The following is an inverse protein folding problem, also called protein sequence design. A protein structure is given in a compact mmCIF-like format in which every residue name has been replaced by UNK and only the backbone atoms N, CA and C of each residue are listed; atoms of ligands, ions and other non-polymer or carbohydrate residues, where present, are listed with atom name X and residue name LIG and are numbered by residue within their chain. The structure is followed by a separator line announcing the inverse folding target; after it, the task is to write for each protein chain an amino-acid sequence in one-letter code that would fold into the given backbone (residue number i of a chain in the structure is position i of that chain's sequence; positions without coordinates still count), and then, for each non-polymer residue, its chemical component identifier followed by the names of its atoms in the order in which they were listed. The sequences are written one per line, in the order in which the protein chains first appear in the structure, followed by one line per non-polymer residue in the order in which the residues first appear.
data_IF_041072609923
#
_entry.id   IF_041072609923
#
_cell.length_a   1.000
_cell.length_b   1.000
_cell.length_c   1.000
_cell.angle_alpha   90.00
_cell.angle_beta   90.00
_cell.angle_gamma   90.00
#
_symmetry.space_group_name_H-M   'P 1'
#
loop_
_entity.id
_entity.type
_entity.pdbx_description
1 polymer ?
#
# COMPACT_ATOMS: atom_id res chain seq x y z
N UNK A 1 15.51 -10.50 -0.64
CA UNK A 1 15.07 -11.84 -1.67
C UNK A 1 15.73 -12.47 -2.01
N UNK A 2 16.46 -13.54 -2.44
CA UNK A 2 17.63 -13.64 -2.91
C UNK A 2 17.04 -15.00 -3.98
N UNK A 3 17.90 -14.85 -5.34
CA UNK A 3 17.68 -15.34 -6.39
C UNK A 3 17.87 -17.14 -5.92
N UNK A 4 17.23 -17.94 -6.93
CA UNK A 4 17.37 -19.02 -6.79
C UNK A 4 18.26 -19.98 -7.19
N UNK A 5 19.31 -19.51 -7.75
CA UNK A 5 20.63 -20.00 -7.99
C UNK A 5 21.75 -19.25 -6.93
N UNK A 6 21.52 -17.93 -6.40
CA UNK A 6 21.77 -17.19 -4.87
C UNK A 6 23.07 -16.23 -5.84
N UNK A 7 23.07 -16.14 -6.96
CA UNK A 7 23.65 -14.90 -8.00
C UNK A 7 23.53 -13.82 -7.45
N UNK A 8 22.02 -13.14 -6.82
CA UNK A 8 21.82 -12.11 -6.20
C UNK A 8 20.79 -11.98 -5.01
N UNK A 9 21.29 -11.10 -4.46
CA UNK A 9 20.44 -10.70 -2.93
C UNK A 9 19.81 -9.10 -3.70
N UNK A 10 18.25 -9.06 -3.70
CA UNK A 10 17.62 -7.97 -3.83
C UNK A 10 16.88 -7.33 -2.21
N UNK A 11 17.01 -5.99 -2.25
CA UNK A 11 16.24 -5.93 -0.88
C UNK A 11 15.31 -4.79 -1.26
N UNK A 12 14.32 -4.03 -0.43
CA UNK A 12 13.17 -3.68 -0.34
C UNK A 12 13.11 -2.95 0.70
N UNK A 13 13.36 -1.03 0.30
CA UNK A 13 13.91 0.07 0.88
C UNK A 13 15.67 -0.20 1.58
N UNK A 14 16.50 1.00 1.58
CA UNK A 14 17.60 1.21 2.33
C UNK A 14 17.23 1.38 3.81
N UNK A 15 18.15 0.46 4.25
CA UNK A 15 18.03 0.79 6.15
C UNK A 15 18.13 1.96 6.41
N UNK A 16 18.63 2.45 5.70
CA UNK A 16 18.89 3.88 6.44
C UNK A 16 18.10 5.53 5.57
N UNK A 17 16.99 4.83 4.80
CA UNK A 17 16.94 6.23 3.97
C UNK A 17 15.38 5.71 3.48
N UNK A 18 14.26 5.43 3.91
CA UNK A 18 13.30 5.24 4.01
C UNK A 18 12.91 6.04 2.77
N UNK A 19 12.20 5.02 1.79
CA UNK A 19 11.40 5.95 0.25
C UNK A 19 12.94 5.86 -0.17
N UNK A 20 13.88 6.24 -0.18
CA UNK A 20 15.05 6.75 -1.10
C UNK A 20 15.07 5.78 -2.23
N UNK A 21 15.67 4.31 -1.73
CA UNK A 21 15.88 3.32 -2.84
C UNK A 21 15.05 2.28 -2.49
N UNK A 22 13.93 2.06 -3.69
CA UNK A 22 12.71 1.09 -3.39
C UNK A 22 13.69 0.07 -3.24
N UNK A 23 14.23 -0.21 -4.89
CA UNK A 23 15.11 -1.39 -5.01
C UNK A 23 16.39 -1.64 -4.93
N UNK A 24 17.33 -2.19 -4.07
CA UNK A 24 18.45 -2.51 -4.19
C UNK A 24 18.97 -4.01 -4.10
N UNK A 25 19.90 -3.79 -5.64
CA UNK A 25 20.31 -5.63 -6.20
C UNK A 25 21.80 -5.58 -5.73
N UNK A 26 22.26 -6.42 -4.54
CA UNK A 26 23.50 -6.81 -5.05
C UNK A 26 23.69 -8.14 -5.32
N UNK A 27 24.98 -8.50 -6.19
CA UNK A 27 25.64 -9.90 -6.39
C UNK A 27 25.78 -10.88 -5.33
N UNK A 28 26.23 -12.06 -5.58
CA UNK A 28 26.74 -12.89 -4.44
C UNK A 28 27.52 -12.89 -4.03
N UNK A 29 28.40 -11.98 -3.94
CA UNK A 29 29.77 -11.28 -2.82
C UNK A 29 29.33 -10.45 -2.15
N UNK A 30 27.43 -9.83 -2.16
CA UNK A 30 27.51 -8.35 -1.42
C UNK A 30 28.07 -6.91 -2.14
N UNK A 31 28.55 -7.56 -3.35
CA UNK A 31 28.72 -6.04 -3.95
C UNK A 31 27.60 -5.33 -4.92
N UNK A 32 27.20 -4.42 -4.38
CA UNK A 32 26.04 -3.17 -5.15
C UNK A 32 25.98 -3.55 -6.63
N UNK A 33 25.26 -3.91 -6.94
CA UNK A 33 25.35 -3.83 -8.86
C UNK A 33 24.00 -2.68 -8.87
N UNK A 34 23.01 -2.21 -8.36
CA UNK A 34 22.01 -1.05 -8.58
C UNK A 34 21.34 -0.63 -7.68
N UNK A 35 21.03 0.89 -7.49
CA UNK A 35 19.63 1.49 -6.71
C UNK A 35 18.84 2.01 -7.41
N UNK A 36 17.73 1.43 -7.19
CA UNK A 36 16.65 2.28 -7.65
C UNK A 36 15.95 2.97 -6.94
N UNK A 37 16.02 4.34 -7.45
CA UNK A 37 14.87 5.15 -7.08
C UNK A 37 13.21 5.43 -7.81
N UNK A 38 12.56 5.56 -7.29
CA UNK A 38 10.92 6.35 -8.15
C UNK A 38 11.08 6.30 -9.27
N UNK A 39 12.31 7.14 -9.40
CA UNK A 39 12.34 8.25 -11.35
C UNK A 39 13.37 6.97 -11.76
N UNK A 40 14.39 6.24 -11.75
CA UNK A 40 14.89 4.94 -12.41
C UNK A 40 13.71 3.83 -12.37
N UNK A 41 12.55 4.06 -12.24
CA UNK A 41 11.38 2.50 -12.00
C UNK A 41 10.25 3.35 -12.92
N UNK A 42 10.50 4.60 -13.07
CA UNK A 42 9.88 5.26 -13.88
C UNK A 42 8.46 5.39 -13.08
N UNK A 43 8.10 5.80 -11.65
CA UNK A 43 6.92 5.46 -11.09
C UNK A 43 6.72 7.04 -10.75
N UNK A 44 7.68 8.56 -10.65
CA UNK A 44 7.40 9.35 -10.37
C UNK A 44 6.35 10.06 -11.37
N UNK A 45 5.93 9.41 -12.22
CA UNK A 45 4.93 10.01 -12.80
C UNK A 45 3.39 9.24 -12.12
N UNK A 46 3.68 9.02 -11.40
CA UNK A 46 2.46 8.19 -10.84
C UNK A 46 2.14 9.43 -9.34
N UNK A 47 3.04 9.80 -9.06
CA UNK A 47 3.18 10.93 -7.95
C UNK A 47 2.36 11.74 -7.92
N UNK A 48 2.18 12.77 -9.79
CA UNK A 48 1.47 13.62 -10.00
C UNK A 48 0.42 13.73 -10.13
N UNK A 49 -0.20 12.29 -10.04
CA UNK A 49 -1.95 12.96 -10.45
C UNK A 49 -2.14 12.68 -12.00
N UNK A 50 -1.39 11.90 -12.62
CA UNK A 50 -1.33 11.93 -13.93
C UNK A 50 -1.59 9.80 -13.90
N UNK A 51 -2.70 10.20 -14.27
CA UNK A 51 -3.58 9.15 -14.80
C UNK A 51 -2.93 8.04 -15.40
N UNK A 52 -2.92 6.70 -14.15
CA UNK A 52 -2.98 5.33 -14.72
C UNK A 52 -4.16 5.39 -15.72
N UNK A 53 -3.96 4.90 -17.30
CA UNK A 53 -5.15 5.04 -18.16
C UNK A 53 -6.30 4.23 -18.04
N UNK A 54 -7.37 5.28 -17.27
CA UNK A 54 -9.03 4.47 -17.16
C UNK A 54 -8.48 3.31 -16.04
N UNK A 55 -8.36 3.44 -14.89
CA UNK A 55 -8.71 2.49 -13.81
C UNK A 55 -9.26 2.93 -12.39
N UNK A 56 -10.44 3.05 -12.42
CA UNK A 56 -10.91 3.70 -11.22
C UNK A 56 -10.10 4.07 -9.83
N UNK A 57 -9.33 3.38 -9.72
CA UNK A 57 -8.52 3.02 -8.51
C UNK A 57 -7.47 3.81 -7.66
N UNK A 58 -8.37 4.58 -6.86
CA UNK A 58 -8.02 5.46 -5.78
C UNK A 58 -7.45 6.84 -6.28
N UNK A 59 -8.73 7.77 -5.45
CA UNK A 59 -8.31 9.50 -5.19
C UNK A 59 -7.37 9.49 -4.10
N UNK A 60 -7.15 8.80 -3.58
CA UNK A 60 -6.67 9.23 -1.84
C UNK A 60 -4.84 8.68 -1.74
N UNK A 61 -4.54 9.70 -2.41
CA UNK A 61 -3.05 9.09 -2.09
C UNK A 61 -1.71 8.42 -2.97
N UNK A 62 -2.25 9.39 -4.05
CA UNK A 62 -0.62 9.20 -5.03
C UNK A 62 0.56 9.30 -4.22
N UNK A 63 1.40 8.50 -3.79
CA UNK A 63 2.73 8.82 -3.52
C UNK A 63 3.39 9.94 -2.91
N UNK A 64 2.56 10.24 -2.28
CA UNK A 64 2.77 12.05 -2.23
C UNK A 64 3.74 12.05 -0.86
N UNK A 65 4.44 10.98 0.20
CA UNK A 65 5.21 11.22 0.91
C UNK A 65 6.24 9.79 1.51
N UNK A 66 7.31 10.25 1.23
CA UNK A 66 8.35 8.73 1.54
C UNK A 66 7.83 8.03 2.63
N UNK A 67 6.92 7.58 2.85
CA UNK A 67 6.61 6.68 3.41
C UNK A 67 6.69 5.09 3.31
N UNK A 68 8.12 4.87 3.70
CA UNK A 68 8.67 3.32 3.82
C UNK A 68 8.05 2.36 2.94
N UNK A 69 8.39 1.65 2.81
CA UNK A 69 7.77 0.08 2.54
C UNK A 69 6.29 -0.15 2.13
N UNK A 70 5.34 1.32 2.36
CA UNK A 70 3.76 0.91 2.92
C UNK A 70 3.07 0.77 1.28
N UNK A 71 3.59 1.78 0.44
CA UNK A 71 2.74 1.83 -0.40
C UNK A 71 3.17 0.84 -1.91
N UNK A 72 4.39 0.87 -1.83
CA UNK A 72 4.91 0.07 -2.71
C UNK A 72 4.79 -1.36 -2.76
N UNK A 73 4.81 -2.23 -1.58
CA UNK A 73 5.13 -3.27 -1.03
C UNK A 73 3.41 -3.40 -0.68
N UNK A 74 2.58 -2.50 -0.80
CA UNK A 74 1.29 -2.78 -0.30
C UNK A 74 0.59 -3.93 -1.43
N UNK A 75 0.47 -4.98 -1.43
CA UNK A 75 -0.17 -5.94 -2.05
C UNK A 75 0.73 -6.08 -3.52
N UNK A 76 1.91 -5.69 -3.53
CA UNK A 76 2.45 -5.86 -4.45
C UNK A 76 2.61 -7.48 -4.89
N UNK A 77 2.99 -7.73 -6.00
CA UNK A 77 3.56 -9.36 -6.04
C UNK A 77 4.74 -9.23 -6.68
N UNK A 78 6.08 -9.71 -5.78
CA UNK A 78 6.97 -9.81 -6.39
C UNK A 78 7.48 -11.36 -6.47
N UNK A 79 8.40 -11.58 -7.49
CA UNK A 79 9.22 -12.68 -7.54
C UNK A 79 10.26 -12.62 -8.95
N UNK A 80 10.79 -13.83 -8.87
CA UNK A 80 12.09 -13.81 -9.70
C UNK A 80 11.42 -14.69 -10.74
N UNK A 81 12.13 -14.50 -12.09
CA UNK A 81 11.94 -15.37 -13.59
C UNK A 81 12.31 -16.78 -13.35
N UNK A 82 12.10 -17.37 -14.77
CA UNK A 82 12.69 -18.94 -14.41
C UNK A 82 14.47 -18.49 -14.10
N UNK A 83 14.86 -17.91 -15.46
CA UNK A 83 16.17 -17.97 -15.28
C UNK A 83 16.94 -16.79 -14.15
N UNK A 84 16.26 -16.58 -13.54
CA UNK A 84 16.15 -16.08 -11.79
C UNK A 84 17.58 -14.53 -12.09
N UNK A 85 17.51 -13.81 -13.46
CA UNK A 85 18.01 -12.77 -13.81
C UNK A 85 16.87 -11.29 -13.79
N UNK A 86 15.98 -11.75 -13.37
CA UNK A 86 15.06 -10.51 -13.89
C UNK A 86 14.17 -10.84 -12.49
N UNK A 87 14.14 -9.37 -11.99
CA UNK A 87 13.16 -9.15 -10.55
C UNK A 87 11.67 -8.81 -11.37
N UNK A 88 10.57 -9.43 -11.03
CA UNK A 88 8.98 -9.05 -12.16
C UNK A 88 8.86 -8.77 -11.13
N UNK A 89 7.78 -7.57 -10.67
CA UNK A 89 7.43 -6.63 -9.64
C UNK A 89 6.07 -6.09 -10.24
N UNK A 90 5.01 -6.40 -9.75
CA UNK A 90 3.26 -6.03 -10.15
C UNK A 90 2.51 -5.42 -9.14
N UNK A 91 2.82 -4.00 -9.50
CA UNK A 91 1.82 -2.94 -8.41
C UNK A 91 0.39 -3.71 -7.78
N UNK A 92 -0.29 -3.07 -6.91
CA UNK A 92 -1.61 -3.38 -6.95
C UNK A 92 -2.52 -2.49 -7.81
N UNK A 93 -1.87 -1.12 -8.41
CA UNK A 93 -2.96 -0.43 -9.32
C UNK A 93 -2.46 -1.26 -10.50
N UNK A 94 -1.72 -2.28 -10.79
CA UNK A 94 -1.88 -3.33 -12.35
C UNK A 94 -0.91 -2.76 -12.06
N UNK A 95 0.22 -2.01 -12.34
CA UNK A 95 1.63 -1.41 -13.26
C UNK A 95 2.54 -2.37 -12.70
N UNK A 96 3.19 -3.08 -13.91
CA UNK A 96 3.97 -4.38 -14.14
C UNK A 96 5.10 -3.50 -14.53
N UNK A 97 6.63 -4.24 -14.33
CA UNK A 97 7.55 -4.06 -14.58
C UNK A 97 9.11 -5.28 -14.29
N UNK A 98 9.71 -5.12 -15.12
CA UNK A 98 10.85 -5.65 -14.57
C UNK A 98 12.48 -5.45 -14.45
N UNK A 99 13.32 -5.38 -13.51
CA UNK A 99 14.19 -5.19 -13.46
C UNK A 99 15.66 -6.28 -13.61
N UNK A 100 16.34 -6.18 -14.52
CA UNK A 100 17.46 -7.27 -15.00
C UNK A 100 18.05 -6.62 -13.98
N UNK A 101 18.73 -7.94 -13.63
CA UNK A 101 19.75 -7.99 -12.24
C UNK A 101 21.15 -7.71 -12.31
N UNK A 102 21.40 -8.16 -13.49
CA UNK A 102 23.11 -7.84 -14.10
C UNK A 102 23.13 -6.42 -14.11
N UNK A 103 22.23 -5.48 -14.60
CA UNK A 103 22.77 -4.80 -14.86
C UNK A 103 21.85 -3.44 -14.39
N UNK A 104 20.52 -3.27 -13.85
CA UNK A 104 19.44 -2.81 -13.48
C UNK A 104 18.88 -2.12 -14.32
N UNK A 105 18.88 -2.46 -15.74
CA UNK A 105 17.58 -2.21 -16.18
C UNK A 105 16.53 -2.63 -15.87
N UNK A 106 15.86 -1.39 -16.20
CA UNK A 106 13.96 -1.30 -15.68
C UNK A 106 13.60 -1.65 -17.36
N UNK A 107 13.01 -2.69 -17.53
CA UNK A 107 12.45 -3.08 -18.75
C UNK A 107 10.76 -3.19 -18.75
N UNK A 108 10.09 -2.57 -19.04
CA UNK A 108 8.40 -2.57 -19.23
C UNK A 108 7.36 -3.48 -19.54
N UNK A 109 6.10 -3.40 -19.84
CA UNK A 109 5.33 -4.71 -19.94
C UNK A 109 5.68 -5.34 -21.34
N UNK A 110 6.09 -4.05 -22.54
CA UNK A 110 6.52 -4.80 -23.90
C UNK A 110 7.13 -5.92 -23.85
N UNK A 111 8.36 -5.73 -23.01
CA UNK A 111 9.46 -6.76 -23.03
C UNK A 111 8.94 -7.98 -22.06
N UNK A 112 8.00 -7.95 -21.59
CA UNK A 112 7.33 -8.76 -20.45
C UNK A 112 6.29 -9.78 -21.72
N UNK A 113 6.03 -9.01 -22.52
CA UNK A 113 4.71 -9.64 -23.61
C UNK A 113 4.95 -11.16 -23.18
N UNK A 114 5.84 -12.26 -23.68
CA UNK A 114 6.23 -13.21 -23.73
C UNK A 114 6.03 -13.90 -22.30
N UNK A 115 5.88 -13.61 -20.88
CA UNK A 115 5.87 -13.71 -19.70
C UNK A 115 4.80 -13.40 -19.56
N UNK A 116 4.10 -12.62 -19.54
CA UNK A 116 2.78 -12.23 -19.40
C UNK A 116 1.54 -13.49 -19.28
N UNK A 117 1.03 -14.42 -20.20
CA UNK A 117 0.26 -15.37 -19.59
C UNK A 117 1.00 -15.69 -18.47
N UNK A 118 1.99 -16.08 -18.19
CA UNK A 118 2.71 -16.91 -16.94
C UNK A 118 2.57 -15.84 -15.49
N UNK A 119 2.89 -15.01 -15.94
CA UNK A 119 2.73 -13.91 -14.89
C UNK A 119 1.43 -13.69 -14.41
N UNK A 120 0.27 -13.66 -15.06
CA UNK A 120 -1.14 -13.64 -15.45
C UNK A 120 -1.83 -14.84 -14.12
N UNK A 121 -0.68 -16.22 -14.87
CA UNK A 121 -1.25 -17.42 -14.08
C UNK A 121 -0.83 -17.22 -12.35
N UNK A 122 0.31 -17.09 -12.09
CA UNK A 122 0.69 -16.73 -10.92
C UNK A 122 -0.04 -15.94 -10.28
N UNK A 123 -0.62 -15.11 -10.57
CA UNK A 123 -0.87 -13.61 -9.73
C UNK A 123 -2.68 -14.45 -9.98
N UNK A 124 -3.12 -15.07 -10.62
CA UNK A 124 -4.32 -16.12 -10.48
C UNK A 124 -4.59 -16.98 -9.69
N UNK A 125 -3.18 -17.33 -9.30
CA UNK A 125 -3.49 -18.90 -8.32
C UNK A 125 -2.74 -17.97 -6.88
N UNK A 126 -2.30 -17.14 -6.72
CA UNK A 126 -2.32 -16.22 -5.50
C UNK A 126 -3.75 -15.40 -5.39
N UNK A 127 -4.43 -15.05 -6.10
CA UNK A 127 -5.70 -14.34 -5.75
C UNK A 127 -6.25 -15.41 -4.77
N UNK A 128 -6.71 -16.51 -6.08
CA UNK A 128 -7.51 -17.58 -5.26
C UNK A 128 -7.45 -17.98 -3.86
N UNK A 129 -6.10 -18.51 -4.07
CA UNK A 129 -5.91 -18.95 -2.22
C UNK A 129 -5.79 -18.11 -0.98
N UNK A 130 -5.01 -16.92 -1.74
CA UNK A 130 -5.91 -15.35 -0.49
C UNK A 130 -7.22 -15.10 -0.37
N UNK A 131 -8.24 -15.22 -1.42
CA UNK A 131 -9.42 -14.89 -1.53
C UNK A 131 -10.09 -15.89 -0.18
N UNK A 132 -9.89 -17.02 0.12
CA UNK A 132 -10.31 -18.10 0.58
C UNK A 132 -9.56 -17.86 2.24
N UNK A 133 -8.56 -16.90 2.34
CA UNK A 133 -7.93 -17.00 3.74
C UNK A 133 -8.69 -16.90 4.76
N UNK A 134 -8.19 -17.01 5.73
CA UNK A 134 -8.82 -16.73 7.04
C UNK A 134 -8.67 -14.93 7.98
N UNK A 135 -6.91 -14.95 7.11
CA UNK A 135 -6.40 -13.15 7.65
C UNK A 135 -7.19 -12.26 6.65
N UNK A 136 -8.09 -11.44 7.14
CA UNK A 136 -8.32 -10.22 6.52
C UNK A 136 -7.61 -9.53 5.50
N UNK A 137 -6.28 -9.52 6.10
CA UNK A 137 -5.36 -8.78 4.99
C UNK A 137 -5.03 -10.08 3.73
N UNK A 138 -5.08 -11.02 3.91
CA UNK A 138 -5.34 -11.92 2.58
C UNK A 138 -6.05 -11.82 1.91
N UNK A 139 -7.49 -11.81 2.27
CA UNK A 139 -8.76 -11.53 1.21
C UNK A 139 -8.49 -9.89 0.77
N UNK A 140 -8.26 -9.24 1.46
CA UNK A 140 -8.13 -7.84 1.17
C UNK A 140 -7.21 -7.76 -0.09
N UNK A 141 -5.91 -8.92 -0.23
CA UNK A 141 -4.76 -8.86 -0.92
C UNK A 141 -5.30 -9.29 -2.27
N UNK A 142 -6.17 -10.04 -2.27
CA UNK A 142 -6.36 -11.19 -3.07
C UNK A 142 -7.49 -10.24 -4.21
N UNK A 143 -8.55 -9.73 -3.34
CA UNK A 143 -9.49 -8.88 -4.18
C UNK A 143 -8.75 -8.15 -5.02
N UNK A 144 -7.94 -7.07 -4.56
CA UNK A 144 -7.09 -6.73 -5.05
C UNK A 144 -6.39 -7.12 -6.42
N UNK A 145 -5.65 -7.83 -6.14
CA UNK A 145 -5.01 -8.83 -7.39
C UNK A 145 -6.27 -9.07 -8.78
N UNK A 146 -7.52 -9.71 -7.83
CA UNK A 146 -8.82 -9.85 -8.66
C UNK A 146 -9.09 -8.85 -9.76
N UNK A 147 -9.10 -7.86 -8.91
CA UNK A 147 -9.50 -6.59 -9.86
C UNK A 147 -8.71 -5.60 -10.61
N UNK A 148 -7.58 -5.89 -10.20
CA UNK A 148 -6.28 -5.31 -11.40
C UNK A 148 -6.08 -6.13 -12.21
N UNK A 149 -6.13 -7.22 -12.65
CA UNK A 149 -5.67 -8.30 -13.80
C UNK A 149 -6.95 -8.78 -14.29
N UNK A 150 -8.00 -8.08 -13.76
CA UNK A 150 -9.40 -8.55 -14.08
C UNK A 150 -9.98 -10.07 -14.35
N UNK A 151 -9.25 -10.70 -13.33
CA UNK A 151 -9.94 -11.63 -12.92
C UNK A 151 -11.14 -12.11 -13.11
N UNK A 152 -12.48 -12.21 -13.70
CA UNK A 152 -13.74 -12.68 -13.82
C UNK A 152 -13.80 -13.50 -13.15
N UNK A 153 -13.86 -14.35 -13.32
CA UNK A 153 -14.11 -16.23 -12.38
C UNK A 153 -13.95 -15.62 -10.54
N UNK A 154 -13.42 -14.37 -9.99
CA UNK A 154 -13.51 -14.62 -8.83
C UNK A 154 -14.99 -13.29 -8.55
N UNK A 155 -15.73 -13.36 -9.35
CA UNK A 155 -16.90 -12.31 -9.02
C UNK A 155 -17.26 -12.61 -8.26
N UNK A 156 -18.38 -14.01 -8.43
CA UNK A 156 -19.07 -14.65 -7.16
C UNK A 156 -18.26 -14.44 -5.93
N UNK A 157 -17.18 -14.71 -5.39
CA UNK A 157 -16.10 -14.54 -4.12
C UNK A 157 -16.29 -12.95 -3.88
N UNK A 158 -16.04 -12.70 -4.72
CA UNK A 158 -15.90 -10.68 -4.10
C UNK A 158 -17.41 -10.37 -3.65
N UNK A 159 -18.33 -10.76 -4.59
CA UNK A 159 -19.52 -10.64 -3.80
C UNK A 159 -19.93 -10.93 -2.49
N UNK A 160 -19.42 -11.89 -1.96
CA UNK A 160 -19.35 -12.34 -0.83
C UNK A 160 -18.49 -11.68 0.48
N UNK A 161 -17.27 -11.12 -0.64
CA UNK A 161 -16.52 -9.98 0.75
C UNK A 161 -17.03 -8.87 0.83
N UNK A 162 -18.51 -8.30 -0.08
CA UNK A 162 -19.04 -7.22 0.45
C UNK A 162 -19.48 -7.06 2.12
N UNK A 163 -19.68 -8.76 2.03
CA UNK A 163 -20.08 -8.56 3.49
C UNK A 163 -19.43 -9.08 4.92
N UNK A 164 -17.99 -9.33 4.24
CA UNK A 164 -16.95 -9.51 5.36
C UNK A 164 -16.60 -8.46 6.19
N UNK A 165 -17.05 -9.44 7.87
CA UNK A 165 -17.50 -8.86 9.39
C UNK A 165 -15.80 -8.03 9.18
N UNK A 166 -14.65 -8.28 9.28
CA UNK A 166 -13.70 -7.86 9.75
C UNK A 166 -13.26 -6.24 9.52
N UNK A 167 -12.58 -5.62 10.41
CA UNK A 167 -13.01 -4.19 10.19
C UNK A 167 -11.45 -3.80 10.77
N UNK A 168 -10.78 -2.86 10.86
CA UNK A 168 -9.56 -2.40 11.75
C UNK A 168 -10.32 -1.04 12.40
N UNK A 169 -9.88 -0.78 13.66
CA UNK A 169 -10.78 0.53 14.46
C UNK A 169 -9.24 1.62 13.75
N UNK A 170 -10.06 2.80 13.50
CA UNK A 170 -9.30 3.97 13.11
C UNK A 170 -9.74 5.05 14.15
N UNK A 171 -9.45 6.33 13.96
CA UNK A 171 -9.83 7.75 14.36
C UNK A 171 -9.71 8.60 13.55
N UNK A 172 -11.14 9.06 13.61
CA UNK A 172 -11.21 10.19 12.31
C UNK A 172 -11.64 11.46 13.13
N UNK A 173 -10.41 12.76 12.68
CA UNK A 173 -10.58 14.01 13.46
C UNK A 173 -11.16 14.81 11.96
N UNK A 174 -12.29 15.42 12.45
CA UNK A 174 -13.13 16.62 11.89
C UNK A 174 -12.98 17.61 12.48
N UNK A 175 -12.32 18.53 11.51
CA UNK A 175 -11.98 20.01 12.20
C UNK A 175 -11.59 20.36 13.28
N UNK A 176 -10.51 19.92 13.29
CA UNK A 176 -10.12 19.95 15.04
C UNK A 176 -10.25 20.35 16.27
N UNK A 177 -11.79 19.70 16.25
CA UNK A 177 -13.17 19.87 17.53
C UNK A 177 -13.30 18.39 17.92
N UNK A 178 -13.43 17.55 17.16
CA UNK A 178 -13.56 16.57 17.45
C UNK A 178 -12.98 14.81 16.64
N UNK A 179 -12.70 14.01 17.62
CA UNK A 179 -12.20 12.83 16.98
C UNK A 179 -13.65 11.84 17.64
N UNK A 180 -13.58 11.02 16.30
CA UNK A 180 -14.78 9.95 16.63
C UNK A 180 -14.05 8.65 16.17
N UNK A 181 -14.66 7.70 16.72
CA UNK A 181 -14.16 6.17 16.31
C UNK A 181 -14.70 5.57 15.39
N UNK A 182 -14.04 4.76 14.28
CA UNK A 182 -14.64 4.84 13.14
C UNK A 182 -14.11 3.27 12.58
N UNK A 183 -14.59 2.61 12.14
CA UNK A 183 -14.49 1.12 12.00
C UNK A 183 -14.73 0.95 9.95
N UNK A 184 -13.64 0.36 9.62
CA UNK A 184 -12.87 1.03 8.33
C UNK A 184 -12.58 -0.68 7.85
N UNK A 185 -13.91 -1.35 6.85
CA UNK A 185 -13.80 -2.64 6.38
C UNK A 185 -13.31 -2.60 5.38
N UNK A 186 -12.08 -2.70 5.18
CA UNK A 186 -10.81 -2.67 3.98
C UNK A 186 -10.86 -3.63 3.42
N UNK A 187 -11.59 -5.07 3.64
CA UNK A 187 -11.48 -6.31 2.65
C UNK A 187 -13.06 -5.84 1.88
N UNK A 188 -14.23 -5.00 2.29
CA UNK A 188 -15.30 -4.87 1.71
C UNK A 188 -15.01 -3.44 0.55
N UNK A 189 -14.01 -2.31 1.14
CA UNK A 189 -13.35 -1.63 -0.21
C UNK A 189 -12.78 -2.46 -0.86
N UNK A 190 -11.83 -3.38 -0.80
CA UNK A 190 -11.15 -3.76 -2.05
C UNK A 190 -12.07 -4.54 -2.57
N UNK A 191 -13.08 -5.47 -2.22
CA UNK A 191 -13.74 -6.09 -3.13
C UNK A 191 -15.02 -5.29 -3.78
N UNK A 192 -15.60 -4.29 -3.35
CA UNK A 192 -16.38 -3.50 -4.06
C UNK A 192 -15.45 -2.74 -5.41
N UNK A 193 -14.36 -2.24 -5.04
CA UNK A 193 -13.33 -1.89 -5.75
C UNK A 193 -13.20 -2.78 -7.02
N UNK A 194 -12.71 -3.95 -6.47
CA UNK A 194 -12.51 -4.95 -7.85
C UNK A 194 -13.76 -5.38 -8.96
N UNK A 195 -14.84 -5.05 -8.06
CA UNK A 195 -16.07 -5.47 -9.00
C UNK A 195 -16.55 -4.21 -9.58
N UNK A 196 -16.39 -3.04 -9.08
CA UNK A 196 -16.39 -1.78 -10.00
C UNK A 196 -15.28 -2.14 -11.27
N UNK A 197 -14.32 -2.42 -11.07
CA UNK A 197 -13.46 -2.51 -12.14
C UNK A 197 -13.35 -3.41 -12.77
N UNK A 198 -13.56 -4.66 -12.48
CA UNK A 198 -14.52 -5.71 -13.50
C UNK A 198 -15.70 -4.81 -14.34
N UNK A 199 -15.89 -4.24 -14.39
CA UNK A 199 -17.73 -3.76 -14.78
C UNK A 199 -18.79 -3.92 -13.99
N UNK A 200 -18.69 -4.67 -12.74
CA UNK A 200 -19.60 -5.35 -11.99
C UNK A 200 -20.40 -3.70 -11.13
N UNK A 201 -21.51 -3.50 -11.11
CA UNK A 201 -22.55 -2.86 -10.49
C UNK A 201 -22.56 -3.50 -9.27
N UNK A 202 -22.20 -2.05 -8.39
CA UNK A 202 -22.05 -2.52 -6.66
C UNK A 202 -23.03 -1.74 -5.65
N UNK A 203 -24.45 -1.92 -5.53
CA UNK A 203 -25.02 -0.98 -4.54
C UNK A 203 -24.56 -1.03 -2.77
N UNK A 204 -24.20 0.24 -2.55
CA UNK A 204 -24.87 0.48 -0.62
C UNK A 204 -23.94 -0.28 -0.04
N UNK A 205 -22.61 -0.42 -0.36
CA UNK A 205 -21.55 -1.25 0.49
C UNK A 205 -21.17 -0.50 1.59
N UNK A 206 -21.47 -0.31 2.83
CA UNK A 206 -20.28 0.09 4.25
C UNK A 206 -19.19 0.10 4.35
N UNK A 207 -18.27 0.21 3.86
CA UNK A 207 -16.84 0.19 3.96
C UNK A 207 -16.47 1.62 5.16
N UNK A 208 -17.03 1.89 5.43
CA UNK A 208 -16.44 2.81 6.64
C UNK A 208 -17.60 3.15 7.60
N UNK A 209 -17.86 2.78 8.59
CA UNK A 209 -19.08 3.01 9.95
C UNK A 209 -18.54 4.02 11.32
N UNK A 210 -19.16 4.98 11.46
CA UNK A 210 -18.73 5.76 12.55
C UNK A 210 -19.67 5.11 14.01
N UNK A 211 -18.88 4.86 14.76
CA UNK A 211 -19.45 4.37 16.19
C UNK A 211 -19.24 4.94 17.32
N UNK A 212 -20.33 5.01 17.77
CA UNK A 212 -20.09 5.85 19.14
C UNK A 212 -19.23 4.58 20.31
N UNK A 213 -18.34 5.12 20.65
CA UNK A 213 -17.45 4.06 21.44
C UNK A 213 -17.62 5.21 23.04
N UNK A 214 -17.94 4.06 24.01
CA UNK A 214 -18.65 4.88 25.18
C UNK A 214 -17.61 5.43 25.92
N UNK A 215 -16.15 5.11 25.62
CA UNK A 215 -14.88 5.57 26.19
C UNK A 215 -14.95 7.24 25.31
N UNK A 216 -15.31 7.36 24.31
CA UNK A 216 -15.20 8.61 23.69
C UNK A 216 -16.08 9.43 23.89
N UNK A 217 -17.51 8.98 24.82
CA UNK A 217 -18.28 9.67 25.62
C UNK A 217 -17.85 10.11 26.62
N UNK A 218 -17.22 8.94 27.41
CA UNK A 218 -16.61 10.10 28.32
C UNK A 218 -15.56 10.73 28.56
N UNK A 219 -14.72 11.22 27.79
CA UNK A 219 -13.58 11.56 27.28
C UNK A 219 -14.11 12.88 26.75
N UNK A 220 -15.16 12.89 25.99
CA UNK A 220 -15.94 14.56 25.42
C UNK A 220 -16.58 14.97 26.57
N UNK A 221 -17.20 13.93 27.48
CA UNK A 221 -17.56 14.63 29.06
C UNK A 221 -16.73 15.58 29.66
N UNK A 222 -15.39 14.78 30.05
CA UNK A 222 -14.29 15.31 30.87
C UNK A 222 -13.96 16.36 30.26
N UNK A 223 -13.75 16.44 28.72
CA UNK A 223 -13.50 18.02 28.26
C UNK A 223 -14.23 18.89 28.68
N UNK A 224 -16.05 18.39 28.45
CA UNK A 224 -16.61 19.39 29.01
C UNK A 224 -16.75 19.87 30.16
N UNK A 225 -16.51 19.04 31.19
CA UNK A 225 -16.73 19.18 32.37
C UNK A 225 -15.12 20.09 33.00
N UNK A 226 -14.00 20.56 32.19
CA UNK A 226 -13.29 21.02 32.37
C UNK A 226 -13.23 22.93 32.11
N UNK A 227 -14.93 22.85 31.70
CA UNK A 227 -14.76 24.18 30.77
C UNK A 227 -13.34 24.60 30.14
N UNK A 228 -12.87 23.45 29.38
CA UNK A 228 -11.89 23.81 28.23
C UNK A 228 -12.80 24.03 27.26
N UNK A 229 -13.45 25.54 26.82
CA UNK A 229 -13.92 25.95 25.47
C UNK A 229 -12.84 25.32 24.89
N UNK A 230 -13.04 24.82 23.35
CA UNK A 230 -12.32 24.55 22.57
C UNK A 230 -11.87 25.58 22.19
N UNK A 231 -10.21 26.24 21.54
CA UNK A 231 -9.81 27.51 21.69
C UNK A 231 -10.27 27.86 20.20
N UNK A 232 -10.70 28.77 20.46
CA UNK A 232 -11.07 29.88 18.96
C UNK A 232 -9.97 29.75 18.26
N UNK A 233 -10.43 28.87 17.48
CA UNK A 233 -9.14 28.98 16.17
C UNK A 233 -8.49 30.40 15.90
N UNK A 234 -7.23 31.02 16.09
CA UNK A 234 -6.10 31.52 15.22
C UNK A 234 -6.35 30.32 14.02
N UNK A 235 -6.24 30.64 12.96
CA UNK A 235 -5.62 29.74 12.34
C UNK A 235 -4.43 29.46 12.10
N UNK A 236 -3.70 28.11 11.71
CA UNK A 236 -2.46 27.92 11.91
C UNK A 236 -1.48 27.61 12.98
N UNK A 237 -1.71 27.41 14.05
CA UNK A 237 -1.02 27.14 15.20
C UNK A 237 -1.78 25.36 15.57
N UNK A 238 -1.05 24.60 15.12
CA UNK A 238 -0.99 23.06 16.25
C UNK A 238 -1.41 23.16 17.46
N UNK A 239 -2.33 23.03 18.57
CA UNK A 239 -2.10 23.18 20.23
C UNK A 239 -1.05 21.59 20.48
N UNK A 240 -0.70 20.68 19.54
CA UNK A 240 0.25 19.91 20.21
C UNK A 240 1.54 20.35 20.58
N UNK A 241 2.13 20.43 21.37
CA UNK A 241 3.82 20.48 21.53
C UNK A 241 4.22 19.06 20.32
N UNK A 242 5.01 20.19 19.65
CA UNK A 242 5.68 19.02 18.61
C UNK A 242 6.62 18.25 19.60
N UNK A 243 6.60 16.88 20.26
CA UNK A 243 7.81 16.44 21.14
C UNK A 243 8.67 17.09 20.39
N UNK A 244 9.13 17.84 21.99
CA UNK A 244 10.31 18.06 21.27
C UNK A 244 11.53 17.76 21.10
N UNK A 245 12.33 18.07 20.29
CA UNK A 245 13.84 17.64 19.99
C UNK A 245 14.74 17.33 20.97
N UNK A 246 15.04 16.34 21.89
CA UNK A 246 15.68 16.28 23.07
C UNK A 246 17.33 17.15 22.01
N UNK A 247 17.84 17.98 22.85
CA UNK A 247 19.42 18.40 22.98
C UNK A 247 20.16 17.33 22.78
N UNK A 248 20.68 17.35 21.75
CA UNK A 248 22.48 16.50 21.37
C UNK A 248 23.16 17.23 22.72
N UNK A 249 23.60 16.06 23.54
CA UNK A 249 24.08 17.04 24.43
C UNK A 249 25.86 17.18 23.81
N UNK A 250 26.25 18.25 24.19
CA UNK A 250 27.99 18.30 23.34
C UNK A 250 28.65 17.49 23.63
N UNK A 251 29.43 17.03 22.69
CA UNK A 251 30.68 16.36 22.56
C UNK A 251 31.36 16.87 23.86
N UNK A 252 32.16 15.66 25.15
CA UNK A 252 33.32 15.79 25.38
C UNK A 252 34.42 15.15 24.87
N UNK A 253 35.22 15.95 24.04
CA UNK A 253 36.53 15.44 23.82
C UNK A 253 37.75 15.03 25.13
N UNK A 254 37.84 13.41 24.84
CA UNK A 254 39.27 12.83 25.36
C UNK A 254 39.24 11.99 24.19
#
# INVERSE_FOLDING_TARGET
MVTNDGRYVVTFDNWFGVGKDPIVVYDSRGKLTKKHTLESLRLKQFREGRQIDERPWTSEGLISSSMSSTYWNRDAVIFFNDASDELIVHLYWGYLFSVRLRDGKVMDRSHLASEIPRIRATLKRKAEVALQATDPNERRFGAVIAGSDSFREFIPRLRELLDDASFDQGWTTEEDVYSYSTRDYRVREAAKNALLALGEPVQDVVTKERYDDPVDRRRVEKLRKKNIEPPQGTPGKSLFPRRSERPVAPDLER
#
